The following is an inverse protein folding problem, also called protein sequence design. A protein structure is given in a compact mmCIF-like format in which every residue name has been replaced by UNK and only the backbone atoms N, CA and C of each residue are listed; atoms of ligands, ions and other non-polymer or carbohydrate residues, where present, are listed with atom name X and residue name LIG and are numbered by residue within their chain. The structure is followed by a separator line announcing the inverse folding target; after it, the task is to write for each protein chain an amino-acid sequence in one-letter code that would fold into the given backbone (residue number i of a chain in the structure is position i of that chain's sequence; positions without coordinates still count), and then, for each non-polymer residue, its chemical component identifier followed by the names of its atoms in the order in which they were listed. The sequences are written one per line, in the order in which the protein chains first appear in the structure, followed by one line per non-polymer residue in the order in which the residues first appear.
data_IF_776287700034
#
_entry.id   IF_776287700034
#
_cell.length_a   1.000
_cell.length_b   1.000
_cell.length_c   1.000
_cell.angle_alpha   90.00
_cell.angle_beta   90.00
_cell.angle_gamma   90.00
#
_symmetry.space_group_name_H-M   'P 1'
#
loop_
_entity.id
_entity.type
_entity.pdbx_description
1 polymer ?
#
# COMPACT_ATOMS: atom_id res chain seq x y z
N UNK A 1 -37.76 -66.09 -29.27
CA UNK A 1 -37.80 -65.61 -28.03
C UNK A 1 -36.52 -64.74 -28.74
N UNK A 2 -36.94 -63.43 -29.41
CA UNK A 2 -36.12 -62.53 -29.39
C UNK A 2 -36.10 -60.88 -28.76
N UNK A 3 -37.16 -60.85 -27.82
CA UNK A 3 -37.41 -59.25 -26.96
C UNK A 3 -36.41 -58.76 -26.01
N UNK A 4 -35.85 -60.22 -25.82
CA UNK A 4 -35.05 -60.00 -24.57
C UNK A 4 -33.71 -59.87 -24.78
N UNK A 5 -33.24 -60.20 -25.98
CA UNK A 5 -31.60 -59.87 -26.48
C UNK A 5 -31.90 -58.16 -26.75
N UNK A 6 -32.56 -57.42 -26.89
CA UNK A 6 -32.66 -56.36 -27.76
C UNK A 6 -32.61 -55.08 -26.77
N UNK A 7 -33.35 -55.51 -25.44
CA UNK A 7 -33.70 -55.03 -24.79
C UNK A 7 -32.27 -54.90 -23.80
N UNK A 8 -31.35 -55.77 -23.06
CA UNK A 8 -30.18 -56.09 -23.27
C UNK A 8 -28.85 -55.50 -23.39
N UNK A 9 -29.38 -55.53 -24.74
CA UNK A 9 -28.31 -54.52 -25.96
C UNK A 9 -28.22 -53.29 -25.66
N UNK A 10 -29.88 -52.32 -25.31
CA UNK A 10 -30.11 -51.09 -25.31
C UNK A 10 -29.64 -50.68 -24.42
N UNK A 11 -29.77 -51.65 -22.91
CA UNK A 11 -29.40 -50.81 -21.53
C UNK A 11 -28.00 -50.76 -21.50
N UNK A 12 -27.38 -51.59 -21.59
CA UNK A 12 -25.55 -51.86 -21.80
C UNK A 12 -25.05 -50.31 -22.89
N UNK A 13 -26.00 -50.14 -24.34
CA UNK A 13 -25.65 -49.07 -24.63
C UNK A 13 -25.44 -47.51 -24.05
N UNK A 14 -26.83 -47.37 -23.59
CA UNK A 14 -27.03 -46.64 -22.93
C UNK A 14 -26.25 -46.06 -21.29
N UNK A 15 -25.86 -47.39 -20.75
CA UNK A 15 -24.80 -47.29 -19.61
C UNK A 15 -23.54 -46.68 -20.15
N UNK A 16 -23.09 -47.32 -21.07
CA UNK A 16 -21.92 -46.98 -21.54
C UNK A 16 -21.70 -45.66 -21.90
N UNK A 17 -22.89 -45.24 -22.32
CA UNK A 17 -23.15 -43.88 -22.91
C UNK A 17 -23.06 -42.90 -21.69
N UNK A 18 -24.10 -42.68 -20.84
CA UNK A 18 -24.31 -42.65 -19.79
C UNK A 18 -22.32 -42.21 -19.22
N UNK A 19 -21.68 -43.20 -18.78
CA UNK A 19 -20.53 -43.26 -18.70
C UNK A 19 -19.35 -42.97 -19.24
N UNK A 20 -19.11 -42.66 -20.53
CA UNK A 20 -18.59 -41.47 -21.15
C UNK A 20 -18.85 -40.05 -21.40
N UNK A 21 -20.29 -40.08 -20.47
CA UNK A 21 -20.69 -38.47 -20.35
C UNK A 21 -20.45 -37.93 -19.10
N UNK A 22 -19.70 -38.84 -18.20
CA UNK A 22 -19.83 -38.13 -16.68
C UNK A 22 -17.63 -38.30 -16.61
N UNK A 23 -17.01 -37.92 -17.49
CA UNK A 23 -15.72 -37.77 -17.38
C UNK A 23 -14.88 -36.62 -18.06
N UNK A 24 -16.11 -35.81 -18.43
CA UNK A 24 -15.70 -33.95 -18.33
C UNK A 24 -16.19 -32.92 -18.14
N UNK A 25 -15.81 -33.08 -16.46
CA UNK A 25 -15.65 -32.15 -15.73
C UNK A 25 -14.54 -31.12 -16.02
N UNK A 26 -14.76 -30.62 -16.98
CA UNK A 26 -13.41 -29.25 -17.88
C UNK A 26 -12.77 -28.89 -16.63
N UNK A 27 -11.95 -29.20 -15.55
CA UNK A 27 -11.13 -28.59 -14.77
C UNK A 27 -10.75 -27.14 -15.44
N UNK A 28 -11.48 -25.87 -15.08
CA UNK A 28 -10.78 -24.73 -15.53
C UNK A 28 -9.26 -24.27 -14.99
N UNK A 29 -8.89 -24.59 -16.07
CA UNK A 29 -7.20 -24.79 -15.74
C UNK A 29 -7.13 -23.55 -15.89
N UNK A 30 -6.84 -23.25 -14.29
CA UNK A 30 -7.03 -21.96 -13.97
C UNK A 30 -6.36 -21.08 -15.09
N UNK A 31 -5.85 -19.78 -15.68
CA UNK A 31 -4.96 -18.98 -16.19
C UNK A 31 -3.94 -18.60 -15.08
N UNK A 32 -2.59 -18.99 -14.95
CA UNK A 32 -1.54 -18.59 -13.91
C UNK A 32 -1.81 -17.00 -14.47
N UNK A 33 -2.95 -15.99 -13.70
CA UNK A 33 -2.52 -14.53 -13.51
C UNK A 33 -1.10 -14.32 -13.72
N UNK A 34 -1.10 -13.24 -14.66
CA UNK A 34 0.59 -13.22 -15.14
C UNK A 34 0.13 -10.95 -14.89
N UNK A 35 1.22 -10.83 -14.27
CA UNK A 35 1.18 -9.70 -13.72
C UNK A 35 1.71 -8.88 -14.60
N UNK A 36 1.20 -7.69 -15.53
CA UNK A 36 1.83 -6.92 -16.70
C UNK A 36 3.18 -6.64 -16.33
N UNK A 37 3.84 -6.08 -15.57
CA UNK A 37 4.91 -5.80 -15.05
C UNK A 37 5.86 -6.34 -13.85
N UNK A 38 7.47 -6.26 -13.70
CA UNK A 38 8.00 -7.36 -12.75
C UNK A 38 8.72 -5.66 -12.30
N UNK A 39 8.20 -5.80 -10.97
CA UNK A 39 9.24 -4.80 -9.66
C UNK A 39 10.14 -5.08 -9.63
N UNK A 40 11.05 -4.16 -9.73
CA UNK A 40 12.37 -4.98 -9.19
C UNK A 40 13.14 -3.59 -8.50
N UNK A 41 12.96 -3.99 -7.08
CA UNK A 41 13.73 -3.61 -5.95
C UNK A 41 14.87 -3.10 -5.96
N UNK A 42 15.54 -1.99 -6.33
CA UNK A 42 16.89 -2.00 -6.39
C UNK A 42 17.56 -2.17 -4.98
N UNK A 43 18.81 -3.12 -4.84
CA UNK A 43 19.50 -3.88 -3.51
C UNK A 43 20.29 -2.63 -2.75
N UNK A 44 20.45 -1.74 -3.66
CA UNK A 44 20.69 -0.18 -2.29
C UNK A 44 19.88 0.20 -1.58
N UNK A 45 18.25 0.32 -2.24
CA UNK A 45 17.62 0.43 -1.23
C UNK A 45 16.97 0.25 0.26
N UNK A 46 17.32 -0.95 0.35
CA UNK A 46 17.67 -1.42 1.93
C UNK A 46 19.05 -1.12 2.50
N UNK A 47 20.04 -0.01 2.01
CA UNK A 47 20.65 0.89 3.06
C UNK A 47 20.69 0.92 3.77
N UNK A 48 20.79 0.86 5.16
CA UNK A 48 20.24 1.59 6.55
C UNK A 48 20.96 2.77 6.46
N UNK A 49 19.78 3.58 6.69
CA UNK A 49 19.91 5.13 6.77
C UNK A 49 21.44 4.89 8.15
N UNK A 50 22.97 5.19 6.74
CA UNK A 50 23.68 5.85 7.70
C UNK A 50 23.70 7.03 9.25
N UNK A 51 24.16 6.66 10.32
CA UNK A 51 23.39 8.10 11.43
C UNK A 51 23.41 8.78 11.28
N UNK A 52 24.48 9.83 10.15
CA UNK A 52 23.75 11.13 9.48
C UNK A 52 22.59 11.26 8.71
N UNK A 53 21.92 10.30 8.29
CA UNK A 53 20.82 10.12 7.83
C UNK A 53 19.45 9.44 8.28
N UNK A 54 19.84 9.62 9.76
CA UNK A 54 18.77 9.16 10.95
C UNK A 54 17.99 10.79 11.49
N UNK A 55 18.56 11.67 11.12
CA UNK A 55 18.83 12.84 11.67
C UNK A 55 18.72 12.75 12.94
N UNK A 56 18.52 13.90 13.83
CA UNK A 56 18.61 13.74 15.55
C UNK A 56 16.98 13.34 15.41
N UNK A 57 16.84 12.11 16.14
CA UNK A 57 15.40 11.21 16.42
C UNK A 57 14.84 12.43 17.05
N UNK A 58 14.93 13.20 17.21
CA UNK A 58 13.83 13.97 17.82
C UNK A 58 13.44 15.68 17.21
N UNK A 59 14.23 15.48 15.82
CA UNK A 59 14.19 16.86 15.37
C UNK A 59 12.39 17.07 15.11
N UNK A 60 11.51 17.00 15.09
CA UNK A 60 10.06 17.17 15.09
C UNK A 60 9.85 17.75 16.57
N UNK A 61 10.60 17.96 17.37
CA UNK A 61 10.30 18.30 19.06
C UNK A 61 11.31 19.37 18.56
N UNK A 62 12.41 19.68 18.20
CA UNK A 62 13.77 21.05 18.42
C UNK A 62 13.03 21.52 16.67
N UNK A 63 12.39 21.52 16.13
CA UNK A 63 11.96 22.43 15.05
C UNK A 63 11.24 23.67 15.39
N UNK A 64 11.64 24.87 14.74
CA UNK A 64 10.64 25.76 14.91
C UNK A 64 9.57 25.79 14.41
N UNK A 65 9.26 24.84 13.55
CA UNK A 65 7.93 24.38 13.03
C UNK A 65 7.44 22.97 13.53
N UNK A 66 7.18 22.89 14.57
CA UNK A 66 7.33 21.27 15.38
C UNK A 66 5.89 20.72 15.13
N UNK A 67 6.05 19.04 14.99
CA UNK A 67 5.10 18.57 14.35
C UNK A 67 5.27 17.05 15.68
N UNK A 68 3.48 16.90 15.04
CA UNK A 68 3.32 15.36 15.72
C UNK A 68 3.49 14.13 14.44
N UNK A 69 3.07 13.04 14.90
CA UNK A 69 2.95 12.15 13.58
C UNK A 69 2.45 11.56 13.66
N UNK A 70 0.79 11.40 12.93
CA UNK A 70 -0.33 10.79 12.62
C UNK A 70 -0.12 9.36 11.92
N UNK A 71 -0.61 8.28 12.62
CA UNK A 71 -0.06 6.85 11.61
C UNK A 71 -1.55 6.50 10.86
N UNK A 72 -1.17 6.11 9.43
CA UNK A 72 -2.93 5.88 8.98
C UNK A 72 -2.03 4.25 8.66
N UNK A 73 -2.88 3.09 8.91
CA UNK A 73 -2.91 1.76 8.50
C UNK A 73 -4.05 1.25 7.19
N UNK A 74 -3.30 0.67 6.35
CA UNK A 74 -4.55 -0.11 5.30
C UNK A 74 -4.34 -1.56 5.14
N UNK A 75 -4.67 -2.43 5.20
CA UNK A 75 -4.35 -3.99 5.31
C UNK A 75 -3.71 -4.30 4.16
N UNK A 76 -4.48 -3.76 3.12
CA UNK A 76 -3.87 -4.24 1.63
C UNK A 76 -3.26 -3.24 1.08
N UNK A 77 -2.31 -2.77 2.02
CA UNK A 77 -0.71 -1.89 0.95
C UNK A 77 0.20 -1.84 1.59
N UNK A 78 1.14 -2.04 0.86
CA UNK A 78 2.60 -2.25 1.15
C UNK A 78 3.62 -0.60 1.00
N UNK A 79 4.09 -0.08 2.18
CA UNK A 79 3.72 -0.61 3.53
C UNK A 79 2.45 0.00 4.19
N UNK A 80 2.58 -0.77 4.69
CA UNK A 80 0.38 -0.96 5.63
C UNK A 80 0.66 0.59 6.46
N UNK A 81 1.74 0.64 7.21
CA UNK A 81 1.51 1.47 7.80
C UNK A 81 2.40 3.25 7.28
N UNK A 82 1.51 4.11 7.23
CA UNK A 82 2.31 5.53 6.59
C UNK A 82 2.02 6.17 8.00
N UNK A 83 3.59 6.88 8.40
CA UNK A 83 3.44 8.44 9.40
C UNK A 83 3.57 9.25 8.60
N UNK A 84 2.91 10.48 9.20
CA UNK A 84 2.01 11.47 8.28
C UNK A 84 2.51 12.81 9.34
N UNK A 85 3.18 13.70 8.76
CA UNK A 85 3.44 14.84 9.85
C UNK A 85 2.68 15.94 10.36
N UNK A 86 1.78 16.20 11.54
CA UNK A 86 1.30 16.91 11.69
C UNK A 86 1.55 18.14 12.20
N UNK A 87 1.83 19.80 12.02
CA UNK A 87 2.23 20.75 12.55
C UNK A 87 1.56 20.69 14.14
N UNK A 88 2.37 21.07 14.69
CA UNK A 88 1.83 21.26 16.11
C UNK A 88 1.24 22.40 15.84
N UNK A 89 1.34 23.23 15.37
CA UNK A 89 0.99 25.10 15.63
C UNK A 89 0.91 25.90 14.32
N UNK A 90 -0.01 26.41 14.18
CA UNK A 90 -0.06 27.35 12.80
C UNK A 90 0.84 28.30 12.37
N UNK A 91 1.58 28.65 13.55
CA UNK A 91 2.98 29.77 13.24
C UNK A 91 4.70 28.87 13.69
N UNK A 92 4.97 29.55 13.67
CA UNK A 92 6.66 29.62 13.75
C UNK A 92 6.81 29.70 15.11
N UNK A 93 7.79 28.97 16.30
CA UNK A 93 7.76 28.44 17.61
C UNK A 93 9.28 28.97 18.01
N UNK A 94 9.54 29.82 18.51
CA UNK A 94 10.95 30.31 19.28
C UNK A 94 11.01 29.94 20.39
N UNK A 95 12.25 29.74 20.86
CA UNK A 95 12.44 29.45 22.62
C UNK A 95 12.87 30.71 22.72
N UNK A 96 12.39 31.49 23.82
CA UNK A 96 12.62 32.49 24.82
C UNK A 96 12.92 31.94 26.14
N UNK A 97 13.51 32.69 26.77
CA UNK A 97 14.31 32.67 28.28
C UNK A 97 13.64 31.83 28.94
N UNK A 98 12.24 31.65 29.02
CA UNK A 98 11.27 31.42 29.81
C UNK A 98 10.26 30.53 29.43
N UNK A 99 9.25 30.89 28.09
CA UNK A 99 8.66 30.64 27.54
C UNK A 99 8.92 30.37 25.82
N UNK A 100 7.78 29.96 25.27
CA UNK A 100 7.58 29.83 23.61
C UNK A 100 6.73 30.58 22.91
N UNK A 101 7.67 31.75 21.90
CA UNK A 101 6.61 33.00 21.43
C UNK A 101 6.58 32.29 20.06
N UNK A 102 5.14 33.03 19.62
CA UNK A 102 5.02 32.45 18.34
C UNK A 102 5.21 34.06 17.16
N UNK A 103 5.91 33.61 16.26
CA UNK A 103 6.04 34.57 15.66
C UNK A 103 5.18 34.64 13.97
N UNK A 104 4.06 35.63 14.41
CA UNK A 104 2.94 36.05 13.79
C UNK A 104 3.86 36.01 12.56
N UNK A 105 4.67 36.59 11.77
CA UNK A 105 5.30 36.75 10.48
C UNK A 105 5.90 35.50 9.61
N UNK A 106 5.37 34.18 10.37
CA UNK A 106 5.99 33.30 9.42
C UNK A 106 4.82 31.89 10.01
N UNK A 107 4.65 31.06 9.53
CA UNK A 107 3.93 29.99 9.42
C UNK A 107 4.69 28.58 9.41
N UNK A 108 3.80 27.80 10.15
CA UNK A 108 4.23 26.18 10.02
C UNK A 108 3.64 25.64 8.92
N UNK A 109 4.39 25.19 7.94
CA UNK A 109 3.91 24.50 7.26
C UNK A 109 4.43 23.01 6.62
N UNK A 110 3.64 22.42 6.52
CA UNK A 110 4.00 20.67 5.85
C UNK A 110 4.74 20.60 4.90
N UNK A 111 6.18 19.60 4.94
CA UNK A 111 6.51 19.29 3.19
C UNK A 111 5.94 18.13 2.81
N UNK A 112 6.04 18.08 1.94
CA UNK A 112 5.03 16.90 0.99
C UNK A 112 5.94 15.96 0.51
N UNK A 113 6.23 14.89 0.49
CA UNK A 113 6.95 13.98 -0.91
C UNK A 113 5.97 13.00 -0.87
N UNK A 114 6.08 12.75 -2.45
CA UNK A 114 5.62 11.06 -2.54
C UNK A 114 6.63 9.97 -2.48
N UNK A 115 5.49 9.14 -2.10
CA UNK A 115 6.03 8.06 -1.43
C UNK A 115 5.30 6.94 -2.78
N UNK A 116 5.97 5.80 -3.02
CA UNK A 116 5.43 4.77 -3.38
C UNK A 116 4.55 3.52 -2.96
N UNK A 117 3.54 3.08 -3.32
CA UNK A 117 2.91 1.91 -2.34
C UNK A 117 1.76 1.43 -3.54
N UNK A 118 1.78 -0.09 -2.82
CA UNK A 118 1.75 -1.37 -3.66
C UNK A 118 0.42 -1.56 -2.88
N UNK A 119 -0.71 -1.57 -3.70
CA UNK A 119 -2.20 -2.20 -3.02
C UNK A 119 -1.88 -3.88 -3.74
N UNK A 120 -2.47 -4.52 -2.47
CA UNK A 120 -2.93 -6.37 -3.44
C UNK A 120 -4.14 -6.11 -3.11
N UNK A 121 -4.83 -7.42 -3.86
CA UNK A 121 -6.04 -8.06 -3.46
C UNK A 121 -5.78 -9.37 -2.88
N UNK A 122 -6.57 -9.92 -1.69
CA UNK A 122 -6.68 -10.69 -0.82
C UNK A 122 -6.27 -12.51 -2.12
N UNK A 123 -7.18 -12.27 -3.06
CA UNK A 123 -7.04 -12.78 -4.01
C UNK A 123 -5.60 -13.44 -5.11
N UNK A 124 -5.07 -12.36 -5.30
CA UNK A 124 -4.42 -12.09 -6.40
C UNK A 124 -2.56 -12.00 -5.91
N UNK A 125 -1.96 -12.74 -6.87
CA UNK A 125 -0.15 -12.70 -6.68
C UNK A 125 0.09 -10.86 -7.11
N UNK A 126 -0.56 -10.13 -7.89
CA UNK A 126 -0.60 -8.92 -8.30
C UNK A 126 -0.79 -7.80 -7.35
N UNK A 127 0.49 -6.50 -7.44
CA UNK A 127 0.17 -5.49 -6.86
C UNK A 127 -0.22 -4.18 -8.13
N UNK A 128 -0.99 -3.58 -7.71
CA UNK A 128 -1.50 -2.09 -8.11
C UNK A 128 -0.31 -0.81 -7.65
N UNK A 129 0.69 -0.67 -8.70
CA UNK A 129 1.89 0.80 -7.56
C UNK A 129 0.71 1.81 -7.60
N UNK A 130 0.81 2.71 -6.91
CA UNK A 130 0.33 4.25 -6.66
C UNK A 130 1.26 5.29 -5.95
N UNK A 131 0.98 6.64 -5.46
CA UNK A 131 2.09 7.48 -5.25
C UNK A 131 0.75 8.09 -4.05
N UNK A 132 1.56 8.09 -3.22
CA UNK A 132 0.78 9.44 -1.67
C UNK A 132 1.49 10.25 -1.66
N UNK A 133 1.00 11.55 -1.53
CA UNK A 133 1.51 12.40 -1.52
C UNK A 133 1.26 12.52 0.65
N UNK A 134 2.55 12.29 0.95
CA UNK A 134 2.81 12.07 2.56
C UNK A 134 3.50 13.15 3.40
N UNK A 135 2.74 13.68 4.29
CA UNK A 135 3.88 15.62 4.62
C UNK A 135 5.04 14.26 5.61
N UNK A 136 5.93 14.78 5.55
CA UNK A 136 7.08 14.15 6.07
C UNK A 136 7.81 15.15 7.16
N UNK A 137 7.63 16.29 7.83
CA UNK A 137 8.03 16.76 8.35
C UNK A 137 6.97 18.55 8.30
N UNK A 138 7.62 19.22 8.99
CA UNK A 138 6.89 20.78 8.70
C UNK A 138 8.24 21.83 8.84
N UNK A 139 7.83 22.91 8.03
CA UNK A 139 9.05 24.00 8.46
C UNK A 139 8.50 25.46 8.28
N UNK A 140 9.91 25.92 8.47
CA UNK A 140 9.16 27.72 9.14
C UNK A 140 9.08 28.05 7.71
N UNK A 141 8.21 28.98 7.37
CA UNK A 141 7.70 30.03 6.05
C UNK A 141 7.60 31.72 6.28
N UNK A 142 8.40 32.18 6.10
CA UNK A 142 7.43 33.41 5.94
C UNK A 142 6.28 33.80 5.06
N UNK A 143 5.16 34.36 6.10
CA UNK A 143 4.08 34.50 5.52
C UNK A 143 3.91 35.66 4.42
N UNK A 144 2.99 35.44 3.45
CA UNK A 144 3.03 36.20 2.13
C UNK A 144 2.81 37.50 3.08
N UNK A 145 3.57 38.61 2.93
CA UNK A 145 3.12 40.22 2.49
C UNK A 145 2.81 40.64 1.67
N UNK A 146 1.44 41.13 1.20
CA UNK A 146 1.22 41.59 -0.02
C UNK A 146 1.76 42.89 -0.38
#
# INVERSE_FOLDING_TARGET
MEFKSNVSKYLVVCCVSMLLGLTMAKGKKGTKERCNDTLIIPSDYYKIPTEESEGNGNINTRSLSPWTWKTTTVENRLPPTIWEAECSSMYCVYPTNRNQYMHYGQNSVPIYKQVMVLYTSATRKCYSASFLSVAVGCTCVWARTN
#
